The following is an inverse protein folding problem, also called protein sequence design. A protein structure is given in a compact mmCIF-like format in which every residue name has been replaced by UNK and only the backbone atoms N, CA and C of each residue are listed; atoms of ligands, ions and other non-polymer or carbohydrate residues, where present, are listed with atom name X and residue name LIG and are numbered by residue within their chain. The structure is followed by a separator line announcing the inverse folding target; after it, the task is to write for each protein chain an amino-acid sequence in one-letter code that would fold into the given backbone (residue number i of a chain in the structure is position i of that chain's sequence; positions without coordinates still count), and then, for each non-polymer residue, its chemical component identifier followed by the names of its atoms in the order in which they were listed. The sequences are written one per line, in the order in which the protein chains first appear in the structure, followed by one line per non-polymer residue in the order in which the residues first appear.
data_IF_184895434745
#
_entry.id   IF_184895434745
#
_cell.length_a   1.000
_cell.length_b   1.000
_cell.length_c   1.000
_cell.angle_alpha   90.00
_cell.angle_beta   90.00
_cell.angle_gamma   90.00
#
_symmetry.space_group_name_H-M   'P 1'
#
loop_
_entity.id
_entity.type
_entity.pdbx_description
1 polymer ?
#
# COMPACT_ATOMS: atom_id res chain seq x y z
N UNK A 1 2.09 75.54 38.17
CA UNK A 1 3.51 74.42 38.13
C UNK A 1 1.98 73.43 38.70
N UNK A 2 2.11 72.20 37.59
CA UNK A 2 1.65 70.85 37.56
C UNK A 2 2.42 69.87 37.33
N UNK A 3 2.94 69.00 38.25
CA UNK A 3 3.65 67.68 37.96
C UNK A 3 2.33 66.83 37.20
N UNK A 4 2.75 66.31 35.83
CA UNK A 4 2.06 65.03 35.65
C UNK A 4 2.88 63.71 35.94
N UNK A 5 2.51 63.15 36.87
CA UNK A 5 2.76 61.67 37.26
C UNK A 5 2.35 60.66 35.94
N UNK A 6 3.17 60.38 35.25
CA UNK A 6 3.39 59.33 33.96
C UNK A 6 3.36 58.13 34.82
N UNK A 7 2.31 56.95 34.74
CA UNK A 7 2.26 55.57 35.42
C UNK A 7 2.18 54.39 34.39
N UNK A 8 3.76 54.54 33.96
CA UNK A 8 3.97 53.32 32.98
C UNK A 8 2.93 52.04 33.43
N UNK A 9 2.15 51.54 32.38
CA UNK A 9 1.22 50.48 32.61
C UNK A 9 2.27 48.94 31.48
N UNK A 10 3.18 48.36 32.89
CA UNK A 10 3.45 46.83 32.09
C UNK A 10 2.28 45.79 31.57
N UNK A 11 2.29 46.02 29.91
CA UNK A 11 1.41 44.61 29.69
C UNK A 11 2.36 43.78 29.60
N UNK A 12 1.90 42.65 30.62
CA UNK A 12 2.56 41.00 30.68
C UNK A 12 2.14 40.45 29.46
N UNK A 13 2.44 39.93 27.95
CA UNK A 13 2.21 38.85 27.32
C UNK A 13 2.49 37.69 28.02
N UNK A 14 1.42 37.17 28.40
CA UNK A 14 1.33 35.67 28.59
C UNK A 14 0.89 34.91 27.74
N UNK A 15 2.30 34.84 26.72
CA UNK A 15 2.17 33.63 25.81
C UNK A 15 1.69 32.32 26.13
N UNK A 16 0.29 31.95 25.64
CA UNK A 16 -0.28 30.56 26.21
C UNK A 16 0.23 29.64 24.64
N UNK A 17 1.65 28.57 25.37
CA UNK A 17 1.80 27.71 24.99
C UNK A 17 1.15 26.70 25.03
N UNK A 18 0.04 26.74 23.55
CA UNK A 18 -0.25 25.04 23.69
C UNK A 18 0.28 24.18 23.42
N UNK A 19 -0.19 23.18 24.49
CA UNK A 19 0.52 21.92 24.16
C UNK A 19 0.00 21.23 22.66
N UNK A 20 0.97 21.21 22.25
CA UNK A 20 1.04 20.20 20.36
C UNK A 20 1.06 18.84 21.43
N UNK A 21 -0.66 18.14 21.22
CA UNK A 21 -0.58 17.21 20.82
C UNK A 21 -0.28 16.12 20.11
N UNK A 22 0.12 15.00 20.30
CA UNK A 22 1.04 14.10 19.09
C UNK A 22 -0.17 13.67 18.62
N UNK A 23 -0.28 14.13 16.99
CA UNK A 23 -1.01 13.19 16.29
C UNK A 23 -1.00 11.73 16.67
N UNK A 24 -2.32 11.44 16.72
CA UNK A 24 -2.38 9.99 18.00
C UNK A 24 -2.23 9.63 16.13
N UNK A 25 -0.94 8.35 16.29
CA UNK A 25 -0.49 7.25 15.32
C UNK A 25 -1.66 6.58 14.80
N UNK A 26 -2.03 6.36 13.61
CA UNK A 26 -3.38 5.28 13.28
C UNK A 26 -2.69 4.04 13.39
N UNK A 27 -3.18 3.02 14.38
CA UNK A 27 -3.33 1.97 14.62
C UNK A 27 -3.18 0.93 13.05
N UNK A 28 -1.91 0.38 12.64
CA UNK A 28 -1.81 -0.84 11.35
C UNK A 28 -3.41 -1.15 10.98
N UNK A 29 -3.71 -1.81 12.35
CA UNK A 29 -5.30 -3.00 12.16
C UNK A 29 -6.21 -1.88 11.66
N UNK A 30 -6.24 -0.50 12.17
CA UNK A 30 -6.98 0.30 12.05
C UNK A 30 -6.80 0.94 10.45
N UNK A 31 -5.74 1.55 9.88
CA UNK A 31 -5.81 1.75 8.94
C UNK A 31 -6.18 0.66 8.00
N UNK A 32 -5.85 -0.69 7.74
CA UNK A 32 -6.38 -1.48 6.89
C UNK A 32 -7.70 -1.45 7.05
N UNK A 33 -8.15 -1.86 7.98
CA UNK A 33 -9.61 -2.19 8.48
C UNK A 33 -10.56 -0.77 6.94
N UNK A 34 -10.52 0.36 7.60
CA UNK A 34 -10.88 1.07 7.36
C UNK A 34 -11.28 1.28 5.75
N UNK A 35 -9.50 1.22 5.18
CA UNK A 35 -9.26 1.26 3.69
C UNK A 35 -10.04 0.32 3.13
N UNK A 36 -9.87 -1.24 3.95
CA UNK A 36 -10.65 -2.07 3.15
C UNK A 36 -12.30 -1.95 3.07
N UNK A 37 -12.76 -1.32 4.02
CA UNK A 37 -14.02 -1.26 3.85
C UNK A 37 -14.52 -0.01 2.80
N UNK A 38 -13.97 0.92 2.95
CA UNK A 38 -13.71 1.86 1.92
C UNK A 38 -14.05 1.44 0.67
N UNK A 39 -13.03 0.54 0.43
CA UNK A 39 -12.87 -0.30 -1.20
C UNK A 39 -14.31 -1.01 -1.54
N UNK A 40 -14.57 -1.82 -0.26
CA UNK A 40 -15.85 -2.85 -0.15
C UNK A 40 -17.18 -1.87 -0.40
N UNK A 41 -17.12 -0.62 0.31
CA UNK A 41 -18.41 0.13 0.09
C UNK A 41 -18.59 0.32 -1.58
N UNK A 42 -17.19 1.07 -1.86
CA UNK A 42 -17.12 1.69 -3.34
C UNK A 42 -17.70 0.71 -4.70
N UNK A 43 -17.22 -1.05 -4.34
CA UNK A 43 -17.06 -1.57 -5.26
C UNK A 43 -18.66 -2.13 -5.08
N UNK A 44 -19.36 -2.26 -4.15
CA UNK A 44 -20.73 -2.43 -3.71
C UNK A 44 -21.95 -1.55 -4.37
N UNK A 45 -21.31 -0.13 -4.20
CA UNK A 45 -21.63 0.96 -5.17
C UNK A 45 -22.17 0.67 -6.73
N UNK A 46 -21.21 0.35 -7.26
CA UNK A 46 -20.83 -0.09 -8.61
C UNK A 46 -21.62 -0.87 -9.01
N UNK A 47 -21.61 -1.83 -8.57
CA UNK A 47 -22.59 -3.14 -8.78
C UNK A 47 -23.95 -2.86 -8.64
N UNK A 48 -24.27 -2.14 -7.99
CA UNK A 48 -25.82 -1.67 -8.03
C UNK A 48 -26.30 -0.55 -8.83
N UNK A 49 -25.05 0.11 -9.74
CA UNK A 49 -25.42 1.50 -10.62
C UNK A 49 -25.24 0.81 -12.48
N UNK A 50 -24.56 -0.09 -12.46
CA UNK A 50 -24.33 -0.73 -13.93
C UNK A 50 -23.06 0.10 -14.13
N UNK A 51 -21.88 -0.49 -13.49
CA UNK A 51 -20.69 -0.06 -14.24
C UNK A 51 -20.52 1.97 -14.78
N UNK A 52 -21.21 2.52 -13.94
CA UNK A 52 -20.76 4.24 -14.42
C UNK A 52 -19.94 4.32 -13.54
N UNK A 53 -19.21 3.65 -12.59
CA UNK A 53 -17.96 3.83 -11.44
C UNK A 53 -16.85 3.34 -11.60
N UNK A 54 -16.65 2.65 -12.52
CA UNK A 54 -14.95 1.45 -12.93
C UNK A 54 -14.46 2.72 -12.67
N UNK A 55 -14.49 4.23 -12.97
CA UNK A 55 -13.01 5.24 -12.81
C UNK A 55 -13.11 5.50 -11.61
N UNK A 56 -14.43 5.44 -10.40
CA UNK A 56 -14.11 5.69 -9.12
C UNK A 56 -13.59 4.84 -7.92
N UNK A 57 -13.88 3.49 -8.37
CA UNK A 57 -12.59 2.38 -8.01
C UNK A 57 -11.16 2.52 -8.20
N UNK A 58 -10.85 2.65 -9.84
CA UNK A 58 -9.69 2.76 -10.29
C UNK A 58 -8.85 3.98 -9.20
N UNK A 59 -9.63 4.91 -9.72
CA UNK A 59 -9.24 6.26 -8.69
C UNK A 59 -9.08 6.27 -7.04
N UNK A 60 -9.62 5.31 -6.05
CA UNK A 60 -10.07 4.75 -5.39
C UNK A 60 -8.68 4.00 -4.40
N UNK A 61 -8.85 3.11 -5.33
CA UNK A 61 -7.52 2.19 -5.43
C UNK A 61 -6.11 3.01 -5.48
N UNK A 62 -5.83 3.78 -6.63
CA UNK A 62 -4.55 4.76 -6.93
C UNK A 62 -4.45 5.62 -5.84
N UNK A 63 -5.53 6.45 -5.00
CA UNK A 63 -5.53 7.02 -4.06
C UNK A 63 -5.46 7.06 -2.33
N UNK A 64 -5.94 5.86 -2.51
CA UNK A 64 -6.26 5.24 -0.79
C UNK A 64 -5.61 4.21 -0.30
N UNK A 65 -5.60 2.74 -1.78
CA UNK A 65 -5.00 1.71 -1.71
C UNK A 65 -3.06 1.76 -1.77
N UNK A 66 -2.79 2.29 -3.45
CA UNK A 66 -1.37 1.85 -3.43
C UNK A 66 -0.28 2.91 -2.87
N UNK A 67 -1.03 4.21 -2.05
CA UNK A 67 -0.24 4.77 -0.95
C UNK A 67 0.44 4.12 0.59
N UNK A 68 -0.51 3.41 0.47
CA UNK A 68 -0.42 2.12 1.74
C UNK A 68 1.06 1.33 1.65
N UNK A 69 0.64 1.03 0.34
CA UNK A 69 2.24 0.03 0.28
C UNK A 69 3.62 0.62 -0.09
N UNK A 70 4.19 -0.04 0.65
CA UNK A 70 6.29 0.45 0.19
C UNK A 70 6.27 -0.61 -0.96
N UNK A 71 6.26 0.22 -2.39
CA UNK A 71 6.91 -0.85 -3.69
C UNK A 71 8.07 -0.57 -3.70
N UNK A 72 8.62 0.10 -2.86
CA UNK A 72 10.49 0.06 -2.94
C UNK A 72 10.71 -1.35 -2.40
N UNK A 73 10.41 -1.58 -1.10
CA UNK A 73 10.54 -2.47 -0.04
C UNK A 73 9.97 -3.50 -0.33
N UNK A 74 8.61 -3.81 -1.50
CA UNK A 74 8.20 -5.05 -2.09
C UNK A 74 9.64 -4.80 -2.93
N UNK A 75 9.86 -4.09 -4.12
CA UNK A 75 10.86 -4.65 -4.35
C UNK A 75 12.14 -5.19 -4.41
N UNK A 76 13.04 -4.96 -3.20
CA UNK A 76 13.67 -4.98 -2.53
C UNK A 76 13.73 -6.07 -2.26
N UNK A 77 13.14 -6.77 -1.53
CA UNK A 77 12.43 -8.53 -0.99
C UNK A 77 12.78 -9.38 -2.09
N UNK A 78 11.87 -9.14 -3.24
CA UNK A 78 11.35 -9.74 -4.70
C UNK A 78 13.43 -9.76 -4.86
N UNK A 79 13.74 -8.64 -5.15
CA UNK A 79 15.09 -8.73 -6.37
C UNK A 79 16.44 -9.53 -4.98
N UNK A 80 16.08 -9.48 -3.91
CA UNK A 80 16.88 -10.15 -2.76
C UNK A 80 18.28 -9.31 -2.95
N UNK A 81 19.41 -10.14 -2.99
CA UNK A 81 20.86 -9.72 -2.91
C UNK A 81 21.26 -8.93 -3.92
N UNK A 82 20.07 -8.70 -5.32
CA UNK A 82 20.75 -8.07 -6.57
C UNK A 82 20.36 -6.82 -6.21
N UNK A 83 19.64 -6.34 -5.77
CA UNK A 83 18.96 -5.01 -5.06
C UNK A 83 20.05 -4.04 -4.65
N UNK A 84 21.31 -4.77 -3.87
CA UNK A 84 22.34 -4.34 -3.37
C UNK A 84 23.42 -3.22 -4.40
N UNK A 85 22.93 -4.08 -5.62
CA UNK A 85 24.31 -4.28 -6.92
C UNK A 85 23.39 -3.37 -8.05
N UNK A 86 22.63 -3.24 -8.05
CA UNK A 86 21.48 -2.36 -8.95
C UNK A 86 21.87 -0.83 -8.43
N UNK A 87 21.98 -0.18 -9.91
CA UNK A 87 22.19 1.39 -9.57
C UNK A 87 21.02 2.07 -8.99
N UNK A 88 21.11 3.26 -8.15
CA UNK A 88 19.68 4.09 -8.39
C UNK A 88 18.68 4.07 -9.25
N UNK A 89 19.36 4.01 -10.73
CA UNK A 89 18.17 4.55 -11.41
C UNK A 89 17.62 3.01 -11.56
N UNK A 90 18.05 2.26 -11.83
CA UNK A 90 17.70 0.50 -11.73
C UNK A 90 16.50 0.26 -10.79
N UNK A 91 16.78 0.55 -9.65
CA UNK A 91 16.05 0.79 -8.26
C UNK A 91 14.66 1.44 -8.77
N UNK A 92 14.90 2.82 -9.11
CA UNK A 92 13.45 3.40 -9.43
C UNK A 92 12.47 2.85 -10.72
N UNK A 93 13.87 2.26 -11.53
CA UNK A 93 12.64 1.21 -12.44
C UNK A 93 12.26 0.13 -12.19
N UNK A 94 13.13 -0.66 -11.76
CA UNK A 94 12.16 -2.13 -10.69
C UNK A 94 11.23 -2.01 -9.89
N UNK A 95 11.24 -0.82 -9.10
CA UNK A 95 10.22 -0.53 -8.33
C UNK A 95 9.13 -0.09 -9.09
N UNK A 96 9.17 0.71 -10.16
CA UNK A 96 7.68 1.40 -10.95
C UNK A 96 7.16 0.12 -12.14
N UNK A 97 8.33 -0.78 -12.50
CA UNK A 97 7.75 -2.03 -12.76
C UNK A 97 7.06 -3.27 -13.01
N UNK A 98 7.68 -3.22 -11.22
CA UNK A 98 7.08 -4.49 -10.05
C UNK A 98 5.85 -4.55 -9.84
N UNK A 99 5.63 -2.82 -9.20
CA UNK A 99 4.66 -2.16 -8.80
C UNK A 99 3.37 -2.75 -10.05
N UNK A 100 3.92 -1.68 -11.18
CA UNK A 100 2.87 -2.16 -12.27
C UNK A 100 2.50 -3.40 -12.25
N UNK A 101 3.42 -4.54 -12.13
CA UNK A 101 2.90 -6.10 -12.47
C UNK A 101 2.07 -6.21 -11.36
N UNK A 102 2.45 -6.05 -10.37
CA UNK A 102 1.69 -6.04 -8.87
C UNK A 102 0.11 -6.13 -9.44
N UNK A 103 0.11 -4.51 -9.60
CA UNK A 103 -1.08 -3.90 -9.66
C UNK A 103 -2.20 -4.42 -10.50
N UNK A 104 -1.70 -4.92 -11.62
CA UNK A 104 -2.44 -6.00 -12.96
C UNK A 104 -2.67 -7.27 -12.39
N UNK A 105 -1.65 -7.58 -11.68
CA UNK A 105 -1.67 -9.67 -11.74
C UNK A 105 -3.26 -9.78 -10.66
N UNK A 106 -3.14 -8.39 -9.41
CA UNK A 106 -4.18 -8.93 -8.34
C UNK A 106 -5.39 -7.78 -8.64
N UNK A 107 -5.33 -7.11 -9.75
CA UNK A 107 -6.83 -6.18 -9.75
C UNK A 107 -7.72 -7.39 -10.34
N UNK A 108 -7.52 -7.82 -11.20
CA UNK A 108 -8.07 -8.91 -11.07
C UNK A 108 -9.00 -9.72 -10.42
N UNK A 109 -8.48 -9.50 -9.04
CA UNK A 109 -8.75 -10.34 -7.75
C UNK A 109 -9.82 -9.26 -7.20
N UNK A 110 -9.87 -8.03 -7.36
CA UNK A 110 -10.70 -7.00 -6.75
C UNK A 110 -12.18 -7.17 -7.64
N UNK A 111 -11.70 -7.06 -9.28
CA UNK A 111 -13.04 -7.39 -9.94
C UNK A 111 -13.71 -8.62 -9.68
N UNK A 112 -13.39 -9.74 -8.71
CA UNK A 112 -13.51 -11.26 -8.67
C UNK A 112 -14.68 -11.08 -7.14
N UNK A 113 -14.49 -9.88 -6.62
CA UNK A 113 -15.18 -9.65 -5.11
C UNK A 113 -16.44 -9.83 -5.46
N UNK A 114 -17.35 -10.74 -4.86
CA UNK A 114 -19.21 -10.36 -4.62
C UNK A 114 -19.67 -10.23 -3.58
N UNK A 115 -19.75 -11.05 -2.49
CA UNK A 115 -20.05 -11.31 -0.87
C UNK A 115 -19.07 -11.77 -0.19
N UNK A 116 -17.50 -11.98 -0.14
CA UNK A 116 -16.51 -12.12 0.58
C UNK A 116 -17.01 -10.83 1.97
N UNK A 117 -16.76 -11.61 2.88
CA UNK A 117 -16.37 -11.23 4.59
C UNK A 117 -14.96 -10.91 5.14
N UNK A 118 -13.99 -9.77 5.10
CA UNK A 118 -12.98 -9.55 5.60
C UNK A 118 -12.90 -9.04 7.40
N UNK A 119 -12.34 -10.78 7.94
CA UNK A 119 -12.37 -10.30 9.60
C UNK A 119 -10.74 -10.06 9.78
N UNK A 120 -10.56 -8.97 10.23
CA UNK A 120 -9.34 -8.71 10.94
C UNK A 120 -9.31 -9.26 11.96
N UNK A 121 -8.24 -9.70 12.39
CA UNK A 121 -7.93 -9.72 13.89
C UNK A 121 -7.43 -8.91 14.41
N UNK A 122 -7.77 -8.55 16.15
CA UNK A 122 -7.54 -7.37 16.73
C UNK A 122 -5.56 -7.70 16.86
N UNK A 123 -5.42 -6.78 16.81
CA UNK A 123 -4.00 -6.29 17.50
C UNK A 123 -3.88 -5.06 17.80
N UNK A 124 -2.39 -5.11 18.65
CA UNK A 124 -2.23 -3.69 19.26
C UNK A 124 0.19 -3.35 18.86
N UNK A 125 -0.39 -2.40 18.10
CA UNK A 125 1.33 -2.33 17.98
C UNK A 125 1.52 -1.67 19.09
N UNK A 126 3.21 -2.13 19.54
CA UNK A 126 3.65 -1.62 20.84
C UNK A 126 4.06 0.08 20.52
N UNK A 127 4.61 1.15 20.82
CA UNK A 127 5.25 2.31 20.71
C UNK A 127 6.58 1.88 20.14
N UNK A 128 7.18 0.39 20.55
CA UNK A 128 8.61 0.68 19.79
C UNK A 128 8.46 -0.24 18.75
N UNK A 129 7.05 -1.01 18.49
CA UNK A 129 7.22 -1.57 16.92
C UNK A 129 7.60 -0.54 15.69
N UNK A 130 8.61 -1.48 15.23
CA UNK A 130 9.10 -1.07 13.52
C UNK A 130 8.39 -1.47 12.59
N UNK A 131 7.79 -2.79 12.91
CA UNK A 131 7.56 -4.00 11.91
C UNK A 131 6.44 -4.99 12.58
N UNK A 132 5.58 -4.86 11.96
CA UNK A 132 4.16 -5.90 12.65
C UNK A 132 3.41 -6.76 11.25
N UNK A 133 2.82 -8.05 11.69
CA UNK A 133 1.93 -8.63 10.94
C UNK A 133 0.60 -8.21 11.20
N UNK A 134 -0.52 -7.86 10.51
CA UNK A 134 -1.71 -7.34 10.59
C UNK A 134 -2.09 -8.88 10.16
N UNK A 135 -3.28 -9.46 10.35
CA UNK A 135 -4.06 -10.76 10.04
C UNK A 135 -5.68 -10.64 10.04
N UNK A 136 -5.70 -11.20 8.85
CA UNK A 136 -7.50 -11.30 8.26
C UNK A 136 -7.60 -12.54 7.56
N UNK A 137 -8.84 -12.58 7.27
CA UNK A 137 -9.57 -13.97 7.24
C UNK A 137 -10.53 -13.69 6.30
N UNK A 138 -10.16 -13.74 4.60
CA UNK A 138 -11.22 -13.46 3.82
C UNK A 138 -12.35 -15.42 3.62
N UNK A 139 -13.52 -14.86 4.28
CA UNK A 139 -14.77 -15.79 4.16
C UNK A 139 -15.63 -15.21 2.98
N UNK A 140 -16.10 -16.79 2.51
CA UNK A 140 -17.01 -16.55 1.47
C UNK A 140 -17.51 -17.62 1.44
N UNK A 141 -19.10 -17.84 1.00
CA UNK A 141 -19.96 -18.58 1.71
C UNK A 141 -19.87 -19.80 0.48
N UNK A 142 -19.59 -21.32 1.15
CA UNK A 142 -19.00 -22.69 -0.26
C UNK A 142 -17.85 -22.84 -0.05
N UNK A 143 -16.89 -22.03 1.07
CA UNK A 143 -15.39 -22.01 0.42
C UNK A 143 -14.67 -22.34 1.40
N UNK A 144 -13.70 -22.74 1.69
CA UNK A 144 -12.42 -22.40 2.94
C UNK A 144 -12.60 -20.87 3.44
N UNK A 145 -12.25 -20.94 4.53
CA UNK A 145 -11.61 -19.52 4.73
C UNK A 145 -10.08 -19.49 4.69
N UNK A 146 -10.16 -18.00 3.81
CA UNK A 146 -8.41 -18.03 3.53
C UNK A 146 -7.68 -17.15 4.10
N UNK A 147 -6.64 -17.46 4.91
CA UNK A 147 -6.02 -16.37 5.52
C UNK A 147 -5.24 -15.80 4.76
N UNK A 148 -5.07 -14.38 5.39
CA UNK A 148 -4.12 -13.39 4.93
C UNK A 148 -3.36 -12.61 5.76
N UNK A 149 -2.28 -12.14 5.62
CA UNK A 149 -1.48 -11.42 6.48
C UNK A 149 -0.74 -10.48 5.84
N UNK A 150 -0.61 -9.06 6.58
CA UNK A 150 -0.05 -8.20 5.67
C UNK A 150 1.12 -7.95 6.64
N UNK A 151 2.29 -7.86 6.18
CA UNK A 151 3.49 -7.24 6.73
C UNK A 151 3.44 -6.01 6.36
N UNK A 152 3.87 -5.11 7.92
CA UNK A 152 4.08 -3.62 7.73
C UNK A 152 4.42 -3.36 8.10
N UNK A 153 5.73 -2.31 7.78
CA UNK A 153 6.82 -1.15 8.60
C UNK A 153 5.97 -0.20 8.84
N UNK A 154 6.96 0.74 10.11
CA UNK A 154 6.47 2.10 10.29
C UNK A 154 7.62 3.04 9.54
N UNK A 155 6.99 3.77 9.05
CA UNK A 155 7.54 4.94 8.42
C UNK A 155 7.25 6.41 8.95
N UNK A 156 8.61 7.61 8.40
CA UNK A 156 7.67 8.64 8.74
C UNK A 156 6.65 9.11 8.34
N UNK A 157 6.16 8.51 7.15
CA UNK A 157 4.55 8.93 6.26
C UNK A 157 3.39 7.98 7.23
N UNK A 158 3.94 6.97 8.52
CA UNK A 158 3.14 5.85 8.84
C UNK A 158 3.11 4.96 8.74
N UNK A 159 2.59 3.96 8.83
CA UNK A 159 2.50 2.54 8.77
C UNK A 159 2.23 2.01 6.89
N UNK A 160 3.08 1.11 6.85
CA UNK A 160 2.81 0.84 4.97
C UNK A 160 3.40 -0.51 4.91
N UNK A 161 2.37 -1.76 4.22
CA UNK A 161 2.61 -2.36 3.58
C UNK A 161 4.06 -2.99 3.09
N UNK A 162 4.81 -3.95 2.97
CA UNK A 162 5.67 -4.59 2.31
C UNK A 162 5.68 -6.01 2.00
N UNK A 163 4.68 -6.76 2.61
CA UNK A 163 4.47 -8.10 2.28
C UNK A 163 3.11 -8.23 2.20
N UNK A 164 2.01 -9.03 1.32
CA UNK A 164 1.06 -9.66 1.46
C UNK A 164 1.41 -11.37 1.55
N UNK A 165 0.79 -12.46 2.83
CA UNK A 165 0.82 -13.35 2.72
C UNK A 165 -0.39 -14.05 2.40
N UNK A 166 -0.84 -14.86 1.30
CA UNK A 166 -2.08 -15.95 0.98
C UNK A 166 -2.13 -17.08 1.45
N UNK A 167 -2.92 -17.61 2.41
CA UNK A 167 -2.59 -18.87 2.66
C UNK A 167 -0.84 -19.53 3.44
N UNK A 168 -0.35 -18.03 3.70
CA UNK A 168 1.05 -18.28 3.96
C UNK A 168 2.00 -18.00 3.08
N UNK A 169 1.64 -18.01 1.59
CA UNK A 169 2.53 -17.80 0.52
C UNK A 169 2.76 -16.27 0.41
N UNK A 170 3.64 -15.73 0.71
CA UNK A 170 3.95 -14.44 0.32
C UNK A 170 3.92 -13.92 -1.22
N UNK A 171 2.67 -13.13 -1.47
CA UNK A 171 3.07 -12.49 -3.01
C UNK A 171 4.12 -11.91 -2.99
N UNK A 172 5.32 -11.23 -2.43
CA UNK A 172 6.40 -10.71 -2.80
C UNK A 172 7.71 -11.76 -3.12
N UNK A 173 8.01 -12.56 -2.06
CA UNK A 173 8.62 -13.33 -2.23
C UNK A 173 8.62 -14.74 -3.15
N UNK A 174 7.46 -14.52 -3.67
CA UNK A 174 7.42 -15.52 -4.54
C UNK A 174 8.00 -15.76 -5.48
N UNK A 175 8.33 -14.13 -6.49
CA UNK A 175 9.04 -13.46 -7.47
C UNK A 175 10.62 -14.29 -7.08
N UNK A 176 11.11 -14.25 -5.87
CA UNK A 176 12.65 -14.00 -5.82
C UNK A 176 13.27 -14.99 -7.06
N UNK A 177 12.98 -16.33 -6.96
CA UNK A 177 13.82 -17.58 -7.86
C UNK A 177 13.78 -17.21 -9.55
N UNK A 178 11.97 -16.80 -9.74
CA UNK A 178 11.96 -15.95 -11.49
C UNK A 178 13.04 -14.67 -11.56
N UNK A 179 12.90 -14.07 -10.54
CA UNK A 179 13.93 -12.94 -11.29
C UNK A 179 15.51 -12.87 -10.84
N UNK A 180 15.78 -13.92 -9.68
CA UNK A 180 16.86 -14.24 -9.78
C UNK A 180 17.60 -14.96 -11.20
N UNK A 181 17.16 -16.08 -11.86
CA UNK A 181 17.50 -16.56 -13.04
C UNK A 181 17.26 -15.44 -13.76
N UNK A 182 16.64 -14.83 -14.04
CA UNK A 182 16.38 -13.37 -15.25
C UNK A 182 17.70 -12.46 -15.21
N UNK A 183 18.07 -12.20 -13.47
CA UNK A 183 19.26 -11.17 -13.17
C UNK A 183 20.68 -12.21 -13.57
N UNK A 184 19.91 -13.87 -13.30
CA UNK A 184 21.92 -14.04 -13.91
C UNK A 184 22.03 -14.21 -15.16
N UNK A 185 20.98 -14.58 -16.16
CA UNK A 185 21.20 -14.53 -17.45
C UNK A 185 21.70 -13.05 -17.94
N UNK A 186 20.77 -12.19 -17.93
CA UNK A 186 20.74 -11.01 -18.82
C UNK A 186 20.69 -9.48 -17.73
N UNK A 187 20.96 -9.93 -16.77
CA UNK A 187 21.24 -9.10 -15.62
C UNK A 187 20.19 -7.91 -15.03
N UNK A 188 19.85 -7.09 -14.48
CA UNK A 188 19.52 -6.24 -13.45
C UNK A 188 18.69 -5.82 -15.07
N UNK A 189 19.22 -4.73 -15.53
CA UNK A 189 18.89 -4.30 -17.01
C UNK A 189 17.38 -5.46 -18.22
N UNK A 190 18.13 -6.86 -17.69
CA UNK A 190 17.19 -8.16 -18.38
C UNK A 190 16.14 -7.91 -17.36
N UNK A 191 16.17 -7.90 -15.88
CA UNK A 191 14.78 -8.25 -14.89
C UNK A 191 14.17 -7.06 -15.84
N UNK A 192 14.40 -5.62 -15.77
CA UNK A 192 13.75 -4.16 -16.20
C UNK A 192 12.97 -4.67 -17.36
N UNK A 193 13.67 -5.05 -18.57
CA UNK A 193 13.22 -5.11 -20.03
C UNK A 193 11.96 -6.89 -19.62
N UNK A 194 12.10 -7.61 -18.99
CA UNK A 194 11.27 -8.28 -18.98
C UNK A 194 10.41 -8.50 -18.06
N UNK A 195 9.96 -7.24 -16.88
CA UNK A 195 9.21 -7.16 -16.37
C UNK A 195 8.40 -5.82 -17.17
N UNK A 196 8.94 -4.61 -18.01
CA UNK A 196 7.86 -3.89 -19.29
C UNK A 196 7.27 -4.40 -20.23
N UNK A 197 8.44 -5.47 -20.77
CA UNK A 197 7.50 -6.25 -21.54
C UNK A 197 6.46 -7.60 -21.18
N UNK A 198 6.34 -7.97 -20.10
CA UNK A 198 5.31 -8.31 -19.53
C UNK A 198 4.37 -7.61 -18.83
N UNK A 199 4.23 -6.30 -19.00
CA UNK A 199 3.44 -5.19 -18.81
C UNK A 199 2.88 -4.22 -19.70
N UNK A 200 3.26 -4.67 -20.86
CA UNK A 200 2.80 -4.43 -22.05
C UNK A 200 2.11 -5.76 -22.87
N UNK A 201 2.51 -6.84 -22.74
CA UNK A 201 1.45 -7.99 -22.95
C UNK A 201 0.18 -7.54 -22.15
N UNK A 202 0.16 -7.43 -21.03
CA UNK A 202 -1.40 -7.27 -20.29
C UNK A 202 -1.95 -6.66 -20.64
N UNK A 203 -1.66 -5.09 -21.01
CA UNK A 203 -2.23 -3.64 -21.97
C UNK A 203 -2.94 -4.71 -23.29
N UNK A 204 -1.83 -5.16 -23.83
CA UNK A 204 -2.92 -5.49 -25.35
C UNK A 204 -3.85 -6.66 -25.31
N UNK A 205 -3.98 -7.59 -24.34
CA UNK A 205 -4.93 -8.19 -23.93
C UNK A 205 -5.61 -8.07 -23.63
N UNK A 206 -5.71 -7.00 -22.81
CA UNK A 206 -6.92 -5.84 -22.58
C UNK A 206 -8.34 -5.34 -23.58
N UNK A 207 -7.61 -5.14 -24.91
CA UNK A 207 -7.88 -4.62 -26.06
C UNK A 207 -8.33 -5.31 -27.00
N UNK A 208 -9.87 -5.81 -26.73
CA UNK A 208 -10.64 -6.43 -27.53
C UNK A 208 -10.47 -6.42 -29.16
N UNK A 209 -10.20 -6.86 -29.72
CA UNK A 209 -10.10 -6.44 -31.73
C UNK A 209 -11.90 -5.82 -31.72
N UNK A 210 -11.87 -4.73 -32.53
CA UNK A 210 -12.98 -4.05 -32.71
C UNK A 210 -13.36 -4.68 -34.19
N UNK A 211 -14.41 -5.91 -34.29
CA UNK A 211 -15.09 -6.19 -35.13
C UNK A 211 -15.98 -5.20 -35.83
#
# INVERSE_FOLDING_TARGET
MHKIKMSSVLLLALALAAPLLPAQEVEPNALLQATTLEVIAAMKQERDQHGAQQKQIASLVETKVLPLFDFSRMTQLAVARNWRTATPGQQVALTAAFKSLLVRTYSAALSGYRDQVIEFRSMHAAPADTEVTVKSVVKQSGTAPIAMDYDMEKTPAGWKVFDIKVAGISLVTNYRDSFSEIIRDGGVDGLIKALEDKNRQGDSGSRAPKT
#
